data_IF_799567932327
#
_entry.id   IF_799567932327
#
_cell.length_a   1.000
_cell.length_b   1.000
_cell.length_c   1.000
_cell.angle_alpha   90.00
_cell.angle_beta   90.00
_cell.angle_gamma   90.00
#
_symmetry.space_group_name_H-M   'P 1'
#
loop_
_entity.id
_entity.type
_entity.pdbx_description
1 polymer ?
#
# COMPACT_ATOMS: atom_id res chain seq x y z
N UNK A 1 -8.95 22.87 29.00
CA UNK A 1 -8.64 22.09 28.14
C UNK A 1 -9.85 21.26 27.09
N UNK A 2 -9.92 21.79 25.61
CA UNK A 2 -11.06 21.35 25.07
C UNK A 2 -11.06 19.66 25.01
N UNK A 3 -12.56 19.28 25.11
CA UNK A 3 -12.12 17.56 25.53
C UNK A 3 -11.49 16.63 24.41
N UNK A 4 -10.77 15.98 24.79
CA UNK A 4 -9.73 15.66 23.46
C UNK A 4 -10.77 14.47 22.91
N UNK A 5 -10.80 14.55 21.51
CA UNK A 5 -11.98 13.41 20.67
C UNK A 5 -11.26 11.96 20.52
N UNK A 6 -11.96 11.05 20.73
CA UNK A 6 -11.71 9.65 21.29
C UNK A 6 -11.06 9.40 20.14
N UNK A 7 -10.96 9.74 19.04
CA UNK A 7 -10.15 9.27 17.86
C UNK A 7 -11.31 8.36 16.89
N UNK A 8 -10.65 8.92 15.81
CA UNK A 8 -11.62 7.55 14.63
C UNK A 8 -12.11 6.10 15.00
N UNK A 9 -13.01 5.11 14.58
CA UNK A 9 -13.04 4.08 14.64
C UNK A 9 -12.18 3.33 13.87
N UNK A 10 -11.56 2.51 14.19
CA UNK A 10 -9.92 1.88 13.51
C UNK A 10 -10.88 0.43 13.37
N UNK A 11 -10.72 -0.27 12.01
CA UNK A 11 -11.13 -1.88 11.61
C UNK A 11 -9.66 -2.17 11.45
N UNK A 12 -9.26 -3.03 12.53
CA UNK A 12 -8.20 -4.23 12.02
C UNK A 12 -7.97 -5.17 11.67
N UNK A 13 -7.14 -4.99 10.81
CA UNK A 13 -7.41 -5.92 9.66
C UNK A 13 -6.24 -6.90 9.98
N UNK A 14 -4.45 -6.36 10.62
CA UNK A 14 -3.68 -7.05 10.97
C UNK A 14 -3.14 -6.08 11.96
N UNK A 15 -2.62 -6.68 13.40
CA UNK A 15 -2.06 -6.18 14.65
C UNK A 15 -1.42 -4.93 14.13
N UNK A 16 -0.93 -4.75 12.90
CA UNK A 16 0.01 -3.63 12.97
C UNK A 16 -0.52 -2.64 11.41
N UNK A 17 -1.82 -3.12 11.07
CA UNK A 17 -2.72 -2.55 9.62
C UNK A 17 -3.89 -2.16 10.27
N UNK A 18 -4.83 -1.31 10.55
CA UNK A 18 -5.95 -0.87 10.08
C UNK A 18 -6.17 0.48 9.24
N UNK A 19 -7.68 -0.07 8.96
CA UNK A 19 -8.65 0.54 7.83
C UNK A 19 -9.91 1.90 8.63
N UNK A 20 -9.67 3.04 8.54
CA UNK A 20 -10.69 3.76 8.77
C UNK A 20 -11.30 4.46 7.92
N UNK A 21 -12.71 5.37 7.73
CA UNK A 21 -13.13 6.16 6.93
C UNK A 21 -12.21 7.30 7.00
N UNK A 22 -13.31 8.38 5.88
CA UNK A 22 -12.37 9.85 6.28
C UNK A 22 -12.10 10.59 7.18
N UNK A 23 -11.03 10.82 7.52
CA UNK A 23 -10.50 11.75 8.63
C UNK A 23 -10.85 12.87 8.75
N UNK A 24 -11.33 13.48 10.21
CA UNK A 24 -10.71 15.26 10.08
C UNK A 24 -9.45 15.53 11.05
N UNK A 25 -9.84 16.96 11.05
CA UNK A 25 -8.56 17.49 11.54
C UNK A 25 -8.17 17.32 13.11
N UNK A 26 -9.40 16.75 13.77
CA UNK A 26 -9.19 16.18 15.37
C UNK A 26 -8.55 14.87 15.43
N UNK A 27 -8.74 14.04 14.15
CA UNK A 27 -8.79 12.41 13.98
C UNK A 27 -7.34 12.42 14.10
N UNK A 28 -6.29 13.45 13.95
CA UNK A 28 -4.58 13.20 13.72
C UNK A 28 -4.44 12.63 15.25
N UNK A 29 -4.80 13.66 16.31
CA UNK A 29 -4.51 14.03 17.41
C UNK A 29 -4.68 12.36 18.17
N UNK A 30 -6.13 12.02 17.71
CA UNK A 30 -6.82 10.71 18.43
C UNK A 30 -6.16 9.88 17.74
N UNK A 31 -5.76 9.36 16.61
CA UNK A 31 -4.91 8.41 16.19
C UNK A 31 -3.87 8.09 17.03
N UNK A 32 -2.96 9.31 17.14
CA UNK A 32 -2.15 9.24 18.02
C UNK A 32 -1.90 9.00 19.07
N UNK A 33 -2.56 9.57 19.93
CA UNK A 33 -3.17 8.66 21.53
C UNK A 33 -3.30 7.14 21.07
N UNK A 34 -4.03 6.82 19.96
CA UNK A 34 -4.50 5.20 20.16
C UNK A 34 -3.16 4.77 19.47
N UNK A 35 -1.65 4.95 19.79
CA UNK A 35 -0.90 4.69 19.57
C UNK A 35 -0.28 4.39 18.02
N UNK A 36 -1.35 4.71 16.87
CA UNK A 36 -0.94 4.90 15.28
C UNK A 36 0.26 5.32 15.45
N UNK A 37 1.53 5.49 14.26
CA UNK A 37 2.39 5.98 14.28
C UNK A 37 2.38 6.19 12.92
N UNK A 38 1.84 5.75 12.11
CA UNK A 38 1.72 6.24 10.67
C UNK A 38 0.37 6.16 9.79
N UNK A 39 0.03 7.21 9.00
CA UNK A 39 -1.40 7.15 8.59
C UNK A 39 -0.91 6.97 6.81
N UNK A 40 -1.87 6.36 5.84
CA UNK A 40 -1.93 6.62 4.58
C UNK A 40 -3.22 6.92 4.08
N UNK A 41 -3.06 8.14 3.05
CA UNK A 41 -4.88 8.01 2.63
C UNK A 41 -4.75 7.90 1.03
N UNK A 42 -5.74 7.13 0.91
CA UNK A 42 -6.14 6.52 -0.55
C UNK A 42 -7.05 7.13 -0.94
N UNK A 43 -7.34 8.65 -0.62
CA UNK A 43 -8.56 9.38 -1.24
C UNK A 43 -7.85 9.94 -2.21
N UNK A 44 -8.11 10.30 -3.05
CA UNK A 44 -7.74 11.34 -4.34
C UNK A 44 -8.33 12.33 -3.66
N UNK A 45 -7.27 13.47 -3.85
CA UNK A 45 -7.90 14.84 -3.71
C UNK A 45 -8.68 15.42 -4.98
N UNK A 46 -9.73 16.30 -4.32
CA UNK A 46 -10.94 16.95 -5.22
C UNK A 46 -11.74 16.15 -5.43
N UNK A 47 -11.78 14.44 -5.02
CA UNK A 47 -13.09 13.75 -4.92
C UNK A 47 -14.38 13.82 -4.81
N UNK A 48 -14.29 14.82 -3.61
CA UNK A 48 -16.09 15.42 -3.03
C UNK A 48 -15.25 17.20 -2.67
N UNK A 49 -16.52 17.60 -2.74
CA UNK A 49 -16.27 19.06 -2.30
C UNK A 49 -16.55 19.17 -1.10
N UNK A 50 -15.67 20.21 -0.57
CA UNK A 50 -15.50 19.76 0.93
C UNK A 50 -14.16 18.99 1.22
N UNK A 51 -13.77 18.26 0.57
CA UNK A 51 -12.61 16.72 1.35
C UNK A 51 -11.23 17.59 1.34
N UNK A 52 -11.21 17.17 2.89
CA UNK A 52 -9.29 17.96 2.97
C UNK A 52 -8.43 17.22 2.21
N UNK A 53 -7.68 18.32 1.54
CA UNK A 53 -6.67 18.19 0.66
C UNK A 53 -5.40 17.01 1.46
N UNK A 54 -4.75 16.19 0.72
CA UNK A 54 -3.86 15.32 1.26
C UNK A 54 -2.42 16.00 1.87
N UNK A 55 -2.35 17.75 1.18
CA UNK A 55 -1.29 18.29 1.28
C UNK A 55 -1.80 18.67 2.92
N UNK A 56 -3.08 19.05 3.16
CA UNK A 56 -3.47 19.64 4.77
C UNK A 56 -3.31 18.24 5.51
N UNK A 57 -3.63 17.26 5.23
CA UNK A 57 -3.52 16.11 6.29
C UNK A 57 -2.33 15.97 6.59
N UNK A 58 -1.35 15.77 5.46
CA UNK A 58 0.11 16.05 5.87
C UNK A 58 0.68 16.63 6.99
N UNK A 59 0.13 17.91 6.67
CA UNK A 59 0.84 19.19 8.19
C UNK A 59 0.08 18.57 9.48
N UNK A 60 -1.19 18.04 9.31
CA UNK A 60 -2.05 17.62 10.40
C UNK A 60 -1.59 15.95 11.54
N UNK A 61 -0.67 15.49 10.28
CA UNK A 61 -0.27 13.57 10.99
C UNK A 61 1.06 14.68 11.19
N UNK A 62 1.88 15.33 11.01
CA UNK A 62 3.14 15.67 11.33
C UNK A 62 2.78 16.13 12.78
N UNK A 63 2.07 17.73 13.19
CA UNK A 63 1.80 18.20 14.16
C UNK A 63 1.30 17.30 14.78
N UNK A 64 0.54 15.62 14.93
CA UNK A 64 0.15 14.97 15.19
C UNK A 64 1.36 13.85 15.70
N UNK A 65 2.76 13.87 15.39
CA UNK A 65 3.70 13.47 15.30
C UNK A 65 3.51 12.42 14.63
N UNK A 66 2.43 12.06 13.44
CA UNK A 66 2.68 11.05 12.73
C UNK A 66 3.37 10.83 11.76
N UNK A 67 3.87 10.15 11.14
CA UNK A 67 4.15 9.73 9.53
C UNK A 67 2.88 9.97 8.67
N UNK A 68 3.15 10.85 7.50
CA UNK A 68 2.03 10.27 6.16
C UNK A 68 2.56 10.21 4.87
N UNK A 69 1.66 9.16 4.42
CA UNK A 69 1.91 8.78 3.07
C UNK A 69 0.58 9.30 2.10
N UNK A 70 0.44 9.99 0.98
CA UNK A 70 -0.43 9.47 -0.02
C UNK A 70 -0.44 8.90 -1.09
N UNK A 71 -1.15 7.88 -1.07
CA UNK A 71 -1.43 6.73 -2.04
C UNK A 71 -2.66 6.68 -2.93
N UNK A 72 -3.20 7.79 -3.72
CA UNK A 72 -4.20 8.08 -4.05
C UNK A 72 -5.07 6.69 -4.47
N UNK A 73 -6.12 6.09 -4.44
CA UNK A 73 -6.40 5.14 -5.48
C UNK A 73 -7.60 5.89 -5.69
N UNK A 74 -8.15 5.79 -7.30
CA UNK A 74 -9.47 6.17 -7.33
C UNK A 74 -10.27 4.74 -7.90
N UNK A 75 -11.86 4.53 -7.95
CA UNK A 75 -12.11 3.48 -7.91
C UNK A 75 -12.06 2.48 -9.05
N UNK A 76 -11.36 3.00 -10.31
CA UNK A 76 -11.49 2.33 -11.63
C UNK A 76 -9.58 1.84 -11.51
N UNK A 77 -8.84 2.30 -10.28
CA UNK A 77 -7.54 2.03 -10.52
C UNK A 77 -7.03 1.27 -9.39
N UNK A 78 -7.83 0.88 -8.84
CA UNK A 78 -7.23 -0.01 -7.52
C UNK A 78 -6.13 -0.77 -7.76
N UNK A 79 -6.32 -1.65 -8.89
CA UNK A 79 -5.46 -2.75 -9.17
C UNK A 79 -4.28 -2.32 -9.87
N UNK A 80 -3.70 -1.41 -10.77
CA UNK A 80 -3.13 -0.77 -11.10
C UNK A 80 -1.60 -0.53 -10.44
N UNK A 81 -0.45 -1.11 -10.83
CA UNK A 81 0.73 -1.09 -10.66
C UNK A 81 0.93 0.03 -9.47
N UNK A 82 0.76 1.26 -10.08
CA UNK A 82 1.06 2.77 -9.37
C UNK A 82 0.57 2.30 -8.20
N UNK A 83 -0.68 2.19 -7.93
CA UNK A 83 -1.84 2.28 -6.35
C UNK A 83 -0.72 1.12 -6.19
N UNK A 84 -0.72 -0.09 -6.73
CA UNK A 84 -0.02 -1.39 -5.59
C UNK A 84 1.34 -1.21 -5.38
N UNK A 85 2.10 -0.49 -6.02
CA UNK A 85 3.39 -0.43 -5.73
C UNK A 85 3.67 0.41 -4.68
N UNK A 86 3.02 1.77 -4.92
CA UNK A 86 2.82 3.03 -3.78
C UNK A 86 2.67 2.17 -2.82
N UNK A 87 1.27 1.44 -2.53
CA UNK A 87 0.88 0.89 -1.30
C UNK A 87 1.89 0.07 -0.47
N UNK A 88 2.67 -0.91 -1.49
CA UNK A 88 3.41 -1.89 -1.09
C UNK A 88 4.76 -1.13 -0.24
N UNK A 89 5.05 0.02 -0.63
CA UNK A 89 6.42 0.91 -0.74
C UNK A 89 5.96 1.59 0.41
N UNK A 90 4.80 2.00 0.94
CA UNK A 90 4.35 2.34 1.84
C UNK A 90 3.76 1.52 3.08
N UNK A 91 3.75 0.61 3.05
CA UNK A 91 3.64 -0.36 3.91
C UNK A 91 5.02 -0.66 4.56
N UNK A 92 5.73 -0.92 3.81
CA UNK A 92 7.54 -1.15 3.92
C UNK A 92 8.38 -0.38 4.82
N UNK A 93 7.55 1.20 4.20
CA UNK A 93 8.75 2.00 4.96
C UNK A 93 8.10 2.52 5.77
N UNK A 94 6.91 2.90 6.05
CA UNK A 94 5.97 3.18 7.45
C UNK A 94 6.45 2.52 8.92
N UNK A 95 6.95 3.01 10.17
CA UNK A 95 6.59 2.66 11.36
C UNK A 95 5.29 2.03 11.47
N UNK A 96 5.00 1.06 11.57
CA UNK A 96 3.31 0.38 12.48
C UNK A 96 3.54 0.92 14.03
N UNK A 97 2.21 1.06 14.52
CA UNK A 97 1.00 0.66 13.66
C UNK A 97 0.21 1.39 12.32
N UNK A 98 0.17 0.98 11.17
CA UNK A 98 -0.50 1.61 10.47
C UNK A 98 -1.97 1.86 10.38
N UNK A 99 -2.72 3.37 10.07
CA UNK A 99 -3.87 2.97 9.35
C UNK A 99 -3.67 3.27 7.95
N UNK A 100 -4.85 2.88 7.50
CA UNK A 100 -5.18 3.52 6.31
C UNK A 100 -6.22 3.95 6.47
N UNK A 101 -6.72 5.15 5.39
CA UNK A 101 -7.97 5.95 5.44
C UNK A 101 -8.68 6.06 3.61
N UNK A 102 -9.88 5.94 3.08
CA UNK A 102 -10.41 6.94 2.10
C UNK A 102 -11.57 7.04 2.36
N UNK A 103 -12.89 7.06 1.81
CA UNK A 103 -14.15 7.68 1.92
C UNK A 103 -14.77 6.38 3.33
N UNK A 104 -14.35 5.45 3.02
CA UNK A 104 -15.59 4.50 4.17
C UNK A 104 -14.11 3.50 4.52
N UNK A 105 -13.00 3.37 4.52
CA UNK A 105 -11.99 2.43 4.72
C UNK A 105 -12.31 1.27 4.02
N UNK A 106 -13.50 0.76 3.05
CA UNK A 106 -13.44 -0.41 2.39
C UNK A 106 -12.12 -0.22 1.41
N UNK A 107 -12.15 0.95 0.11
CA UNK A 107 -10.90 0.87 -0.60
C UNK A 107 -10.07 0.39 0.01
N UNK A 108 -9.02 1.02 1.10
CA UNK A 108 -7.77 1.33 1.81
C UNK A 108 -8.07 -0.29 2.11
N UNK A 109 -8.88 -1.24 2.39
CA UNK A 109 -8.73 -2.41 2.76
C UNK A 109 -8.78 -3.08 1.48
N UNK A 110 -9.11 -2.73 -0.22
CA UNK A 110 -8.63 -3.49 -1.31
C UNK A 110 -7.15 -3.26 -1.30
N UNK A 111 -7.06 -2.06 -1.14
CA UNK A 111 -4.85 -1.79 -1.86
C UNK A 111 -4.45 -2.35 -1.02
N UNK A 112 -4.60 -2.08 0.25
CA UNK A 112 -3.95 -3.42 1.46
C UNK A 112 -3.93 -5.05 0.71
N UNK A 113 -4.76 -5.46 0.47
CA UNK A 113 -5.38 -6.75 0.26
C UNK A 113 -3.99 -7.24 -1.12
N UNK A 114 -4.13 -6.43 -1.73
CA UNK A 114 -4.12 -6.23 -3.44
C UNK A 114 -2.45 -6.35 -3.33
N UNK A 115 -1.98 -5.21 -2.67
CA UNK A 115 -0.28 -4.73 -2.40
C UNK A 115 0.44 -6.04 -1.32
N UNK A 116 -0.76 -6.69 -0.18
CA UNK A 116 -0.03 -7.82 0.51
C UNK A 116 -0.11 -9.23 -0.28
N UNK A 117 -1.06 -9.51 -1.15
CA UNK A 117 -0.77 -10.18 -1.99
C UNK A 117 -0.31 -10.78 -3.23
N UNK A 118 0.82 -9.48 -3.21
CA UNK A 118 2.58 -9.77 -3.92
C UNK A 118 3.49 -10.47 -3.09
N UNK A 119 3.24 -10.78 -1.77
CA UNK A 119 4.29 -10.79 -0.91
C UNK A 119 3.43 -12.19 0.17
N UNK A 120 2.21 -12.18 0.54
CA UNK A 120 1.49 -13.59 1.04
C UNK A 120 0.80 -14.07 0.35
N UNK A 121 0.38 -15.36 0.97
CA UNK A 121 -0.59 -16.22 0.35
C UNK A 121 -1.61 -15.42 0.39
N UNK A 122 -2.44 -15.62 -0.76
CA UNK A 122 -3.92 -14.92 -1.25
C UNK A 122 -5.37 -15.35 -0.17
N UNK A 123 -4.95 -16.84 0.28
CA UNK A 123 -5.77 -17.27 1.00
C UNK A 123 -5.55 -16.33 2.40
N UNK A 124 -4.42 -16.40 3.10
CA UNK A 124 -4.14 -15.27 4.06
C UNK A 124 -4.51 -14.10 4.37
N UNK A 125 -4.22 -13.29 3.17
CA UNK A 125 -4.83 -11.79 3.02
C UNK A 125 -6.59 -12.10 2.63
N UNK A 126 -7.25 -13.00 2.26
CA UNK A 126 -8.58 -12.90 2.32
C UNK A 126 -9.21 -13.24 3.70
N UNK A 127 -8.68 -14.31 4.87
CA UNK A 127 -8.74 -14.30 5.75
C UNK A 127 -8.72 -13.49 7.10
N UNK A 128 -7.59 -12.49 6.71
CA UNK A 128 -7.16 -11.63 7.20
C UNK A 128 -8.46 -10.36 7.13
N UNK A 129 -8.71 -10.21 6.07
CA UNK A 129 -10.51 -9.24 5.68
C UNK A 129 -11.23 -9.89 6.12
N UNK A 130 -11.74 -11.27 6.02
CA UNK A 130 -13.11 -11.96 6.41
C UNK A 130 -13.09 -11.76 8.08
N UNK A 131 -12.30 -11.77 8.81
CA UNK A 131 -11.68 -11.77 10.10
C UNK A 131 -12.02 -10.35 10.46
N UNK A 132 -12.01 -8.81 9.84
CA UNK A 132 -12.23 -8.18 10.17
C UNK A 132 -13.32 -7.14 9.81
N UNK A 133 -14.27 -8.27 9.20
CA UNK A 133 -15.67 -7.59 8.32
C UNK A 133 -15.46 -7.35 7.24
N UNK A 134 -14.61 -7.53 6.43
CA UNK A 134 -14.70 -7.48 5.06
C UNK A 134 -15.10 -8.57 4.10
N UNK A 135 -15.75 -9.03 3.73
CA UNK A 135 -16.46 -9.96 2.51
C UNK A 135 -16.32 -9.92 1.22
N UNK A 136 -14.61 -9.77 0.61
CA UNK A 136 -13.99 -9.53 -0.67
C UNK A 136 -13.52 -10.94 -1.14
N UNK A 137 -14.36 -12.44 -0.80
CA UNK A 137 -14.10 -13.53 -1.71
C UNK A 137 -13.83 -12.78 -3.14
N UNK A 138 -14.93 -11.87 -3.56
CA UNK A 138 -15.35 -11.83 -4.93
C UNK A 138 -13.88 -11.26 -5.94
N UNK A 139 -12.97 -10.56 -5.00
CA UNK A 139 -11.87 -10.33 -5.22
C UNK A 139 -10.48 -11.21 -5.46
N UNK A 140 -11.05 -12.44 -5.58
CA UNK A 140 -10.32 -13.17 -5.42
C UNK A 140 -8.88 -13.27 -6.53
N UNK A 141 -9.58 -13.49 -7.72
CA UNK A 141 -9.11 -13.41 -8.84
C UNK A 141 -8.09 -12.14 -9.47
N UNK A 142 -8.31 -11.27 -8.99
CA UNK A 142 -7.58 -10.07 -9.00
C UNK A 142 -6.35 -9.98 -8.29
N UNK A 143 -6.71 -10.95 -6.58
CA UNK A 143 -5.51 -11.06 -5.97
C UNK A 143 -4.61 -12.27 -6.25
N UNK A 144 -4.86 -13.19 -6.78
CA UNK A 144 -4.49 -13.97 -7.54
C UNK A 144 -3.44 -13.48 -9.16
N UNK A 145 -3.72 -12.75 -9.55
CA UNK A 145 -3.44 -11.83 -10.76
C UNK A 145 -2.13 -10.91 -10.02
N UNK A 146 -1.94 -10.34 -8.57
CA UNK A 146 -0.72 -9.66 -8.10
C UNK A 146 -0.32 -10.65 -7.52
N UNK A 147 -0.48 -12.08 -7.14
CA UNK A 147 0.77 -12.89 -6.65
C UNK A 147 1.51 -13.09 -7.67
N UNK A 148 0.90 -13.97 -8.92
CA UNK A 148 1.37 -14.20 -10.16
C UNK A 148 2.14 -13.02 -10.71
N UNK A 149 1.87 -12.10 -10.82
CA UNK A 149 2.66 -10.66 -11.24
C UNK A 149 4.04 -10.50 -10.81
N UNK A 150 4.32 -10.83 -9.66
CA UNK A 150 5.48 -10.92 -9.22
C UNK A 150 6.45 -12.23 -9.34
N UNK A 151 5.73 -13.34 -9.55
CA UNK A 151 6.66 -14.27 -10.25
C UNK A 151 7.09 -14.07 -11.29
N UNK A 152 6.65 -13.55 -12.38
CA UNK A 152 6.59 -13.04 -13.48
C UNK A 152 7.80 -12.16 -13.59
N UNK A 153 8.18 -10.87 -12.90
CA UNK A 153 9.01 -9.67 -12.84
C UNK A 153 10.39 -10.59 -12.64
N UNK A 154 10.27 -11.60 -11.22
CA UNK A 154 11.54 -12.42 -10.72
C UNK A 154 11.96 -13.42 -12.00
N UNK A 155 11.38 -13.57 -13.04
CA UNK A 155 11.82 -14.70 -13.59
C UNK A 155 12.09 -13.93 -15.06
N UNK A 156 11.57 -12.86 -15.10
CA UNK A 156 12.27 -11.61 -16.48
C UNK A 156 14.05 -11.04 -15.73
N UNK A 157 13.76 -11.32 -14.38
CA UNK A 157 15.67 -10.63 -14.17
C UNK A 157 16.75 -11.66 -14.32
N UNK A 158 16.02 -12.68 -13.95
CA UNK A 158 16.73 -14.03 -14.26
C UNK A 158 17.29 -14.12 -15.40
N UNK A 159 16.38 -14.14 -16.42
CA UNK A 159 16.55 -14.54 -17.80
C UNK A 159 17.34 -13.26 -18.71
N UNK A 160 16.85 -11.75 -18.11
CA UNK A 160 17.99 -11.07 -18.35
C UNK A 160 19.93 -11.10 -18.41
N UNK A 161 20.08 -11.88 -17.26
CA UNK A 161 21.33 -11.76 -16.77
C UNK A 161 21.86 -13.24 -17.05
N UNK A 162 21.02 -14.13 -17.58
CA UNK A 162 21.79 -15.49 -18.50
C UNK A 162 22.15 -15.03 -20.21
N UNK A 163 21.67 -14.19 -20.69
CA UNK A 163 21.33 -13.87 -22.01
C UNK A 163 22.93 -12.74 -21.91
N UNK A 164 22.96 -11.97 -21.20
CA UNK A 164 24.00 -11.16 -21.13
C UNK A 164 25.32 -11.59 -21.01
N UNK A 165 25.31 -12.94 -20.43
CA UNK A 165 26.88 -13.67 -20.07
C UNK A 165 27.47 -14.39 -21.01
N UNK A 166 26.50 -14.66 -22.38
CA UNK A 166 26.67 -15.30 -23.44
C UNK A 166 27.33 -14.77 -24.85
N UNK A 167 27.56 -13.51 -24.52
CA UNK A 167 28.22 -12.63 -25.58
C UNK A 167 29.21 -12.33 -25.60
N UNK A 168 30.40 -12.84 -24.64
CA UNK A 168 31.63 -12.09 -24.51
C UNK A 168 32.85 -13.43 -24.45
N UNK A 169 32.58 -14.32 -25.44
CA UNK A 169 33.56 -15.96 -25.41
C UNK A 169 33.53 -15.82 -26.91
N UNK A 170 33.37 -14.66 -27.80
CA UNK A 170 34.25 -14.44 -29.36
C UNK A 170 35.06 -13.34 -29.52
N UNK A 171 35.93 -13.04 -28.99
CA UNK A 171 36.89 -12.62 -29.93
C UNK A 171 38.35 -13.16 -30.56
N UNK A 172 38.14 -12.73 -32.11
CA UNK A 172 38.93 -13.57 -32.57
C UNK A 172 40.48 -13.40 -32.30
N UNK A 173 41.62 -14.23 -32.08
CA UNK A 173 43.06 -13.99 -31.82
C UNK A 173 43.45 -13.44 -33.04
N UNK A 174 44.19 -12.76 -33.00
CA UNK A 174 44.67 -11.56 -34.00
C UNK A 174 46.21 -12.74 -34.25
N UNK A 175 46.12 -13.18 -35.01
CA UNK A 175 47.73 -14.08 -35.72
C UNK A 175 49.07 -12.89 -35.93
N UNK A 176 49.64 -13.44 -34.95
CA UNK A 176 51.15 -12.23 -35.12
C UNK A 176 52.01 -12.78 -36.45
N UNK A 177 52.23 -12.30 -37.71
CA UNK A 177 52.90 -12.60 -38.45
C UNK A 177 54.37 -11.97 -38.65
N UNK A 178 55.09 -12.46 -38.77
CA UNK A 178 57.15 -12.39 -38.66
C UNK A 178 56.87 -11.24 -39.40
#
# INVERSE_FOLDING_TARGET
MPPISPGPRLTWITPGFAVTSALDAADFAGLAQQGIASVISNRPDSEEAGQMPAKTEAVLAWRAGLVFRHVPAAKHDLFTDVVIEGMADALRGLKGPVVAHCKSGFRSAIVWAAASARSQPVDYVLAALDKAGFELDSIRDDLDAQADRKRWLGVSTVLDCATASSEFTNLPKSRSAA
#
